data_IF_038284579562
#
_entry.id   IF_038284579562
#
_cell.length_a   1.000
_cell.length_b   1.000
_cell.length_c   1.000
_cell.angle_alpha   90.00
_cell.angle_beta   90.00
_cell.angle_gamma   90.00
#
_symmetry.space_group_name_H-M   'P 1'
#
loop_
_entity.id
_entity.type
_entity.pdbx_description
1 polymer ?
#
# COMPACT_ATOMS: atom_id res chain seq x y z
N UNK A 1 4.20 -19.15 -0.97
CA UNK A 1 5.12 -18.78 0.16
C UNK A 1 5.37 -17.59 0.26
N UNK A 2 5.03 -15.91 1.03
CA UNK A 2 5.53 -14.83 0.26
C UNK A 2 5.00 -13.94 1.90
N UNK A 3 5.77 -13.23 2.29
CA UNK A 3 5.01 -12.28 3.16
C UNK A 3 3.99 -11.30 3.43
N UNK A 4 3.64 -10.67 4.30
CA UNK A 4 2.52 -9.60 4.07
C UNK A 4 3.22 -8.10 3.94
N UNK A 5 3.37 -7.57 2.99
CA UNK A 5 3.86 -6.02 2.81
C UNK A 5 3.68 -5.24 3.52
N UNK A 6 2.03 -4.91 4.20
CA UNK A 6 1.78 -4.03 5.38
C UNK A 6 2.62 -4.25 6.83
N UNK A 7 2.94 -5.93 7.15
CA UNK A 7 3.45 -6.50 8.17
C UNK A 7 5.21 -5.78 7.89
N UNK A 8 5.36 -6.66 6.99
CA UNK A 8 7.28 -6.14 6.71
C UNK A 8 7.32 -4.66 6.75
N UNK A 9 6.72 -3.65 6.20
CA UNK A 9 6.92 -2.23 6.44
C UNK A 9 6.60 -1.82 7.63
N UNK A 10 5.60 -2.25 8.44
CA UNK A 10 5.46 -1.93 10.06
C UNK A 10 6.35 -2.60 10.67
N UNK A 11 6.74 -3.65 10.44
CA UNK A 11 7.96 -4.06 11.29
C UNK A 11 9.47 -3.69 11.43
N UNK A 12 9.57 -2.98 10.12
CA UNK A 12 10.76 -2.17 9.93
C UNK A 12 10.86 -0.90 9.80
N UNK A 13 9.62 -0.43 11.31
CA UNK A 13 9.26 1.02 11.19
C UNK A 13 8.61 2.15 10.37
N UNK A 14 8.53 1.59 8.99
CA UNK A 14 8.28 2.39 7.95
C UNK A 14 7.04 3.16 8.35
N UNK A 15 6.80 4.19 7.63
CA UNK A 15 5.94 4.93 8.12
C UNK A 15 4.47 4.76 6.71
N UNK A 16 3.74 3.42 6.78
CA UNK A 16 2.85 3.24 5.52
C UNK A 16 1.48 4.15 5.77
N UNK A 17 0.97 4.89 7.11
CA UNK A 17 -0.02 5.38 6.94
C UNK A 17 0.07 7.21 7.04
N UNK A 18 -0.63 7.63 6.45
CA UNK A 18 -0.68 9.06 6.12
C UNK A 18 -1.43 9.66 7.40
N UNK A 19 -0.30 10.75 8.00
CA UNK A 19 -0.79 11.24 9.67
C UNK A 19 -1.83 10.57 10.43
N UNK A 20 -3.33 10.82 10.71
CA UNK A 20 -4.48 10.14 11.19
C UNK A 20 -4.71 8.91 10.86
N UNK A 21 -4.27 8.48 9.67
CA UNK A 21 -4.94 7.10 8.79
C UNK A 21 -4.01 5.97 9.49
N UNK A 22 -3.03 6.40 10.66
CA UNK A 22 -2.47 5.41 11.74
C UNK A 22 -3.36 5.02 12.67
N UNK A 23 -3.98 5.88 12.76
CA UNK A 23 -5.41 5.44 14.26
C UNK A 23 -6.47 4.60 13.08
N UNK A 24 -7.10 5.31 12.48
CA UNK A 24 -8.29 4.68 11.96
C UNK A 24 -8.22 3.54 10.44
N UNK A 25 -7.14 2.91 10.34
CA UNK A 25 -7.01 1.94 9.48
C UNK A 25 -7.71 0.56 9.68
N UNK A 26 -7.73 0.25 8.70
CA UNK A 26 -8.80 -0.98 8.80
C UNK A 26 -7.87 -2.70 9.03
N UNK A 27 -6.60 -2.46 9.59
CA UNK A 27 -5.89 -3.48 10.43
C UNK A 27 -5.79 -4.58 9.38
N UNK A 28 -5.48 -4.26 7.98
CA UNK A 28 -5.70 -5.31 7.13
C UNK A 28 -6.66 -6.20 6.50
N UNK A 29 -8.30 -5.67 6.36
CA UNK A 29 -9.25 -6.46 6.36
C UNK A 29 -9.09 -6.07 4.48
N UNK A 30 -8.37 -5.00 4.12
CA UNK A 30 -8.61 -4.48 2.67
C UNK A 30 -10.03 -2.96 2.32
N UNK A 31 -10.37 -2.89 3.34
CA UNK A 31 -11.51 -2.20 2.90
C UNK A 31 -11.32 -0.65 3.22
N UNK A 32 -10.59 -0.42 3.84
CA UNK A 32 -10.04 1.75 4.29
C UNK A 32 -9.17 1.89 3.22
N UNK A 33 -8.16 1.81 2.27
CA UNK A 33 -7.35 2.25 1.52
C UNK A 33 -6.26 2.66 1.95
N UNK A 34 -6.31 3.04 3.14
CA UNK A 34 -5.34 4.06 3.39
C UNK A 34 -3.74 3.43 3.49
N UNK A 35 -3.36 1.76 2.72
CA UNK A 35 -2.20 1.27 3.24
C UNK A 35 -2.01 1.34 1.64
N UNK A 36 -2.56 2.35 0.96
CA UNK A 36 -1.93 2.24 -0.74
C UNK A 36 -0.66 2.68 -1.08
N UNK A 37 0.20 1.64 -1.81
CA UNK A 37 1.53 2.00 -2.19
C UNK A 37 1.79 1.73 -3.64
N UNK A 38 2.50 2.28 -4.28
CA UNK A 38 3.03 1.66 -5.38
C UNK A 38 4.52 0.73 -4.77
N UNK A 39 4.25 -0.38 -6.30
CA UNK A 39 5.28 -1.41 -5.68
C UNK A 39 5.54 -1.55 -7.31
N UNK A 40 7.42 -1.74 -7.00
CA UNK A 40 7.98 -2.83 -8.64
C UNK A 40 8.75 -3.53 -7.67
N UNK A 41 8.97 -5.00 -8.18
CA UNK A 41 9.62 -5.74 -8.08
C UNK A 41 8.77 -7.12 -7.72
N UNK A 42 9.04 -8.39 -7.49
CA UNK A 42 7.83 -9.12 -7.40
C UNK A 42 6.79 -9.63 -5.87
N UNK A 43 5.70 -9.55 -6.45
CA UNK A 43 4.76 -9.52 -5.45
C UNK A 43 3.53 -10.76 -6.06
N UNK A 44 2.74 -11.12 -5.17
CA UNK A 44 1.49 -11.28 -5.81
C UNK A 44 0.63 -10.68 -6.67
N UNK A 45 -0.45 -11.57 -7.19
CA UNK A 45 -1.29 -11.05 -7.94
C UNK A 45 -2.06 -9.84 -7.24
N UNK A 46 -2.55 -9.18 -7.60
CA UNK A 46 -3.71 -8.73 -7.21
C UNK A 46 -5.35 -9.36 -6.62
N UNK A 47 -5.64 -9.40 -5.92
CA UNK A 47 -6.21 -9.82 -5.20
C UNK A 47 -7.70 -9.16 -5.10
N UNK A 48 -9.48 -9.84 -5.20
CA UNK A 48 -10.57 -9.44 -5.44
C UNK A 48 -10.61 -7.97 -4.45
N UNK A 49 -9.64 -7.95 -3.05
CA UNK A 49 -9.95 -6.59 -2.65
C UNK A 49 -9.10 -5.25 -2.53
N UNK A 50 -7.87 -5.85 -3.27
CA UNK A 50 -7.12 -5.06 -3.89
C UNK A 50 -7.74 -4.20 -4.59
N UNK A 51 -8.51 -5.36 -6.15
CA UNK A 51 -8.79 -4.52 -7.00
C UNK A 51 -9.86 -3.22 -6.71
N UNK A 52 -10.81 -4.03 -6.28
CA UNK A 52 -12.02 -3.65 -5.35
C UNK A 52 -11.67 -2.33 -5.21
N UNK A 53 -11.56 -2.46 -4.11
CA UNK A 53 -11.27 -0.96 -2.57
C UNK A 53 -10.39 -0.16 -4.17
N UNK A 54 -9.78 -0.10 -4.98
CA UNK A 54 -8.56 0.74 -5.31
C UNK A 54 -9.54 1.58 -6.56
N UNK A 55 -10.39 0.59 -7.44
CA UNK A 55 -11.34 0.80 -7.92
C UNK A 55 -12.20 2.33 -7.36
N UNK A 56 -12.62 2.33 -6.03
CA UNK A 56 -13.30 3.20 -5.70
C UNK A 56 -12.54 4.31 -4.89
N UNK A 57 -13.39 5.68 -4.80
CA UNK A 57 -12.87 6.90 -4.85
C UNK A 57 -12.34 6.97 -3.10
N UNK A 58 -11.15 8.00 -2.82
CA UNK A 58 -10.91 8.74 -4.02
C UNK A 58 -9.28 7.87 -4.60
N UNK A 59 -9.39 6.58 -4.76
CA UNK A 59 -8.22 5.85 -5.23
C UNK A 59 -8.92 6.13 -6.95
N UNK A 60 -8.10 5.71 -7.88
CA UNK A 60 -8.04 5.33 -8.81
C UNK A 60 -7.55 4.79 -9.76
N UNK A 61 -8.40 3.42 -10.15
CA UNK A 61 -7.74 2.26 -10.89
C UNK A 61 -6.83 1.96 -11.60
N UNK A 62 -6.54 3.17 -12.44
CA UNK A 62 -5.53 3.20 -13.65
C UNK A 62 -4.39 4.00 -12.76
N UNK A 63 -4.02 4.17 -11.38
CA UNK A 63 -2.90 4.67 -10.97
C UNK A 63 -2.17 2.94 -10.29
N UNK A 64 -0.93 2.84 -10.80
CA UNK A 64 -0.13 1.57 -10.26
C UNK A 64 0.05 1.64 -8.59
N UNK A 65 -1.21 1.43 -8.06
CA UNK A 65 -0.98 1.00 -6.85
C UNK A 65 -1.22 -0.14 -6.27
N UNK A 66 -0.99 -0.48 -5.21
CA UNK A 66 -1.49 -1.77 -4.17
C UNK A 66 -1.62 -1.33 -2.85
N UNK A 67 -2.85 -2.30 -2.43
CA UNK A 67 -2.61 -1.93 -0.47
C UNK A 67 -2.10 -3.28 0.23
N UNK A 68 -1.11 -2.57 0.55
CA UNK A 68 0.23 -3.27 1.21
C UNK A 68 -0.28 -4.52 1.86
N UNK A 69 -2.04 -4.53 2.64
CA UNK A 69 -2.46 -5.48 3.61
C UNK A 69 -2.66 -6.78 2.81
N UNK A 70 -3.33 -6.58 1.29
CA UNK A 70 -3.80 -7.46 0.22
C UNK A 70 -2.22 -8.48 -0.76
N UNK A 71 -1.42 -7.64 -0.48
CA UNK A 71 -0.10 -7.95 -1.53
C UNK A 71 1.15 -8.71 -0.37
N UNK A 72 1.30 -9.76 -0.84
CA UNK A 72 2.64 -10.84 -0.33
C UNK A 72 4.02 -10.31 -1.43
N UNK A 73 5.01 -10.14 -0.61
CA UNK A 73 6.18 -9.97 -1.31
C UNK A 73 6.75 -11.27 -1.57
N UNK A 74 7.71 -11.27 -2.86
CA UNK A 74 7.68 -12.63 -3.43
C UNK A 74 9.14 -12.40 -3.40
N UNK A 75 9.85 -11.48 -4.18
CA UNK A 75 11.23 -11.36 -3.75
C UNK A 75 11.77 -9.84 -3.55
N UNK A 76 12.82 -8.98 -4.18
CA UNK A 76 12.98 -7.93 -3.62
C UNK A 76 12.13 -7.07 -4.24
N UNK A 77 11.68 -5.98 -3.59
CA UNK A 77 11.07 -5.37 -4.00
C UNK A 77 10.94 -3.49 -3.81
N UNK A 78 10.62 -2.51 -4.59
CA UNK A 78 10.60 -0.87 -4.20
C UNK A 78 9.51 -0.49 -3.86
N UNK A 79 8.93 0.19 -3.04
CA UNK A 79 7.92 0.51 -2.06
C UNK A 79 7.70 2.07 -2.43
N UNK A 80 6.69 3.07 -2.84
CA UNK A 80 6.55 4.05 -2.77
C UNK A 80 5.64 4.60 -1.89
N UNK A 81 5.58 5.30 -1.18
CA UNK A 81 4.33 6.04 -0.45
C UNK A 81 3.95 7.46 -1.01
N UNK A 82 2.93 7.82 -1.69
CA UNK A 82 2.61 8.75 -2.52
C UNK A 82 1.33 9.87 -0.78
N UNK A 83 1.34 10.86 -1.16
CA UNK A 83 0.63 12.01 -0.59
C UNK A 83 -0.55 11.76 -0.47
N UNK A 84 -1.79 12.74 0.62
CA UNK A 84 -2.87 13.29 1.06
C UNK A 84 -3.56 12.00 1.76
N UNK A 85 -4.63 11.67 2.56
CA UNK A 85 -4.98 11.22 3.42
C UNK A 85 -4.79 9.33 3.11
N UNK A 86 -5.39 9.04 1.87
CA UNK A 86 -5.58 7.70 1.69
C UNK A 86 -4.05 7.23 0.82
N UNK A 87 -3.02 7.93 0.67
CA UNK A 87 -1.99 8.12 -0.27
C UNK A 87 -2.49 7.97 -1.67
N UNK A 88 -3.55 8.64 -2.45
CA UNK A 88 -4.19 8.48 -3.94
C UNK A 88 -3.50 9.70 -4.22
N UNK A 89 -2.73 10.56 -4.03
CA UNK A 89 -2.15 11.73 -4.43
C UNK A 89 -1.05 11.46 -5.29
N UNK A 90 -0.27 12.51 -5.58
CA UNK A 90 0.70 11.93 -6.63
C UNK A 90 2.09 12.33 -6.57
N UNK A 91 2.50 12.88 -4.81
CA UNK A 91 3.42 13.77 -4.55
C UNK A 91 4.12 12.23 -3.88
N UNK A 92 5.62 11.66 -3.87
CA UNK A 92 6.28 10.84 -3.08
C UNK A 92 6.32 11.41 -1.68
N UNK A 93 5.92 10.85 -0.91
CA UNK A 93 5.96 11.04 0.67
C UNK A 93 7.55 10.67 0.86
N UNK A 94 7.61 8.86 0.57
CA UNK A 94 8.97 8.51 1.10
C UNK A 94 8.92 7.39 -0.71
N UNK A 95 10.44 7.01 -0.67
CA UNK A 95 11.19 5.90 -1.61
C UNK A 95 12.09 5.68 -0.61
N UNK A 96 12.20 4.14 -0.68
CA UNK A 96 13.24 3.73 0.10
C UNK A 96 14.70 4.48 -0.57
N UNK A 97 15.70 4.76 -0.26
CA UNK A 97 17.05 5.38 -0.92
C UNK A 97 17.34 4.14 -1.15
N UNK A 98 18.05 3.70 -2.35
CA UNK A 98 18.64 2.54 -2.68
C UNK A 98 20.14 2.19 -1.46
#
# INVERSE_FOLDING_TARGET
VGANLRQVLLHNGIELYNGQAKLINCRGIGSCGTCAVEVEGEVSPANWKDKGRRSLPPHNPNKNRRLACQTKVLGDVRITKFDRFWGQGDQPLWTPEG
#
